data_IF_694319259862
#
_entry.id   IF_694319259862
#
_cell.length_a   1.000
_cell.length_b   1.000
_cell.length_c   1.000
_cell.angle_alpha   90.00
_cell.angle_beta   90.00
_cell.angle_gamma   90.00
#
_symmetry.space_group_name_H-M   'P 1'
#
loop_
_entity.id
_entity.type
_entity.pdbx_description
1 polymer ?
#
# COMPACT_ATOMS: atom_id res chain seq x y z
N UNK A 1 -35.77 -2.33 -11.98
CA UNK A 1 -34.28 -2.38 -11.05
C UNK A 1 -34.04 -1.27 -10.62
N UNK A 2 -33.67 -0.73 -9.48
CA UNK A 2 -33.73 1.02 -9.68
C UNK A 2 -31.80 0.87 -8.41
N UNK A 3 -30.78 1.02 -9.45
CA UNK A 3 -29.67 1.31 -8.97
C UNK A 3 -29.24 2.33 -8.61
N UNK A 4 -29.52 2.90 -7.34
CA UNK A 4 -29.60 4.32 -6.75
C UNK A 4 -28.21 4.28 -6.20
N UNK A 5 -27.37 3.17 -6.20
CA UNK A 5 -25.92 2.72 -5.36
C UNK A 5 -25.56 1.66 -6.48
N UNK A 6 -24.47 2.40 -6.76
CA UNK A 6 -23.47 1.04 -7.39
C UNK A 6 -22.88 0.09 -6.70
N UNK A 7 -22.65 0.23 -5.44
CA UNK A 7 -22.27 -0.67 -4.33
C UNK A 7 -23.40 -1.02 -3.53
N UNK A 8 -24.00 -1.90 -3.06
CA UNK A 8 -25.69 -2.34 -2.43
C UNK A 8 -24.90 -2.29 -1.03
N UNK A 9 -23.71 -2.31 -0.73
CA UNK A 9 -23.26 -1.71 0.77
C UNK A 9 -22.11 -0.36 0.67
N UNK A 10 -22.15 -0.01 1.66
CA UNK A 10 -21.31 1.50 1.74
C UNK A 10 -19.87 1.14 1.03
N UNK A 11 -19.43 2.20 0.84
CA UNK A 11 -17.46 2.13 0.52
C UNK A 11 -17.23 1.73 1.64
N UNK A 12 -15.79 0.58 1.72
CA UNK A 12 -15.31 0.50 2.93
C UNK A 12 -14.22 1.24 3.28
N UNK A 13 -14.18 2.16 4.03
CA UNK A 13 -13.45 3.30 4.79
C UNK A 13 -11.92 3.09 5.13
N UNK A 14 -11.30 3.65 5.24
CA UNK A 14 -9.81 3.27 6.30
C UNK A 14 -9.75 3.84 7.43
N UNK A 15 -9.02 2.18 8.25
CA UNK A 15 -9.20 2.61 9.30
C UNK A 15 -7.93 2.83 10.36
N UNK A 16 -6.99 3.19 8.81
CA UNK A 16 -5.75 3.82 9.74
C UNK A 16 -5.31 5.25 9.80
N UNK A 17 -4.06 5.81 10.40
CA UNK A 17 -4.34 7.28 10.79
C UNK A 17 -2.87 7.54 10.48
N UNK A 18 -2.51 7.00 8.96
CA UNK A 18 -1.00 6.94 8.68
C UNK A 18 -1.08 9.05 8.73
N UNK A 19 0.46 9.21 9.12
CA UNK A 19 0.82 10.58 9.25
C UNK A 19 1.13 11.47 7.95
N UNK A 20 1.41 10.74 6.60
CA UNK A 20 1.20 10.59 4.95
C UNK A 20 0.05 10.80 4.54
N UNK A 21 -0.96 10.31 4.91
CA UNK A 21 -2.35 10.29 4.55
C UNK A 21 -2.99 11.85 3.55
N UNK A 22 -2.88 11.44 2.30
CA UNK A 22 -3.17 12.39 1.21
C UNK A 22 -5.04 13.18 1.44
N UNK A 23 -5.35 12.17 2.05
CA UNK A 23 -6.78 12.91 2.21
C UNK A 23 -6.67 13.94 2.99
N UNK A 24 -5.50 13.37 4.49
CA UNK A 24 -6.08 14.09 5.98
C UNK A 24 -5.01 15.39 5.43
N UNK A 25 -4.31 15.24 4.67
CA UNK A 25 -3.52 16.96 3.96
C UNK A 25 -4.49 17.93 3.27
N UNK A 26 -5.73 17.47 3.13
CA UNK A 26 -6.44 17.75 2.27
C UNK A 26 -7.03 19.29 2.55
N UNK A 27 -7.33 20.62 2.21
CA UNK A 27 -7.75 22.20 2.72
C UNK A 27 -8.85 21.75 3.04
N UNK A 28 -9.43 22.37 4.22
CA UNK A 28 -10.53 21.85 4.71
C UNK A 28 -11.88 23.02 3.83
N UNK A 29 -12.97 22.74 3.93
CA UNK A 29 -14.20 23.52 3.71
C UNK A 29 -14.18 22.58 2.44
N UNK A 30 -13.52 21.55 1.40
CA UNK A 30 -13.94 21.88 0.36
C UNK A 30 -15.60 20.47 0.06
N UNK A 31 -15.22 19.82 -0.73
CA UNK A 31 -16.59 18.86 -1.10
C UNK A 31 -16.20 17.66 -0.32
N UNK A 32 -17.61 17.30 0.51
CA UNK A 32 -17.14 16.25 1.26
C UNK A 32 -16.96 14.57 0.34
N UNK A 33 -16.89 14.74 -0.61
CA UNK A 33 -15.53 13.45 -1.08
C UNK A 33 -14.76 13.59 -1.83
N UNK A 34 -14.45 15.17 -1.36
CA UNK A 34 -12.87 14.48 -1.71
C UNK A 34 -12.40 14.16 0.17
N UNK A 35 -12.78 14.22 0.87
CA UNK A 35 -12.51 13.18 2.49
C UNK A 35 -13.09 12.03 2.56
N UNK A 36 -12.86 11.45 1.50
CA UNK A 36 -13.49 9.81 1.92
C UNK A 36 -12.12 8.50 1.39
N UNK A 37 -11.95 8.50 2.76
CA UNK A 37 -10.46 7.44 2.46
C UNK A 37 -11.37 6.39 2.31
N UNK A 38 -11.16 5.62 0.94
CA UNK A 38 -11.15 4.45 0.63
C UNK A 38 -10.30 3.47 0.66
N UNK A 39 -10.52 1.78 1.30
CA UNK A 39 -9.75 1.34 1.87
C UNK A 39 -10.79 -0.09 1.43
N UNK A 40 -11.47 -0.24 0.08
CA UNK A 40 -12.33 -0.79 -0.54
C UNK A 40 -11.34 -1.50 -1.50
N UNK A 41 -11.44 -3.23 -1.57
CA UNK A 41 -11.10 -4.26 -1.89
C UNK A 41 -11.50 -4.21 -3.68
N UNK A 42 -12.77 -3.85 -3.75
CA UNK A 42 -13.86 -3.60 -4.87
C UNK A 42 -13.17 -2.72 -5.73
N UNK A 43 -13.09 -1.47 -4.88
CA UNK A 43 -12.18 -0.26 -6.09
C UNK A 43 -11.14 -0.38 -6.40
N UNK A 44 -10.48 -0.94 -5.57
CA UNK A 44 -9.07 -2.13 -5.80
C UNK A 44 -8.89 -2.49 -7.50
N UNK A 45 -9.63 -3.41 -7.62
CA UNK A 45 -9.95 -4.74 -8.23
C UNK A 45 -10.72 -3.60 -9.46
N UNK A 46 -11.49 -3.06 -9.68
CA UNK A 46 -11.84 -2.30 -10.52
C UNK A 46 -11.30 -1.12 -11.10
N UNK A 47 -10.79 -0.78 -9.87
CA UNK A 47 -9.83 0.96 -10.74
C UNK A 47 -8.86 0.88 -10.38
N UNK A 48 -8.06 0.38 -9.60
CA UNK A 48 -6.45 0.10 -9.20
C UNK A 48 -6.44 1.03 -7.81
N UNK A 49 -7.73 1.67 -7.67
CA UNK A 49 -7.43 2.29 -5.67
C UNK A 49 -6.24 0.96 -4.83
N UNK A 50 -5.79 1.75 -4.45
CA UNK A 50 -4.62 1.06 -2.95
C UNK A 50 -5.65 1.47 -2.07
N UNK A 51 -5.39 -0.28 -1.48
CA UNK A 51 -6.26 -0.75 0.06
C UNK A 51 -4.86 -1.30 0.78
N UNK A 52 -4.87 -1.17 1.66
CA UNK A 52 -3.96 -1.49 2.85
C UNK A 52 -4.36 -2.87 3.63
N UNK A 53 -5.34 -3.63 3.63
CA UNK A 53 -5.63 -5.10 3.74
C UNK A 53 -6.16 -5.22 5.89
N UNK A 54 -6.28 -3.53 6.07
CA UNK A 54 -5.91 -3.95 7.79
C UNK A 54 -7.92 -3.45 8.20
N UNK A 55 -8.62 -3.89 6.99
CA UNK A 55 -10.06 -3.61 7.33
C UNK A 55 -10.96 -4.85 7.06
N UNK A 56 -9.95 -5.62 6.27
CA UNK A 56 -10.83 -6.39 5.86
C UNK A 56 -11.43 -7.92 6.69
N UNK A 57 -12.70 -8.56 6.49
CA UNK A 57 -13.12 -9.45 7.27
C UNK A 57 -13.38 -11.00 7.16
N UNK A 58 -13.82 -11.99 7.42
CA UNK A 58 -13.60 -12.96 6.69
C UNK A 58 -14.38 -12.76 5.66
N UNK A 59 -15.58 -12.71 5.41
CA UNK A 59 -16.44 -12.76 4.47
C UNK A 59 -15.60 -11.94 3.61
N UNK A 60 -15.30 -10.64 3.48
CA UNK A 60 -14.03 -9.95 2.37
C UNK A 60 -13.01 -10.98 1.85
N UNK A 61 -12.03 -11.53 2.69
CA UNK A 61 -11.10 -12.69 2.14
C UNK A 61 -11.86 -13.86 1.52
N UNK A 62 -12.73 -14.44 1.84
CA UNK A 62 -13.60 -15.03 1.30
C UNK A 62 -14.10 -15.13 -0.30
N UNK A 63 -14.68 -13.44 -0.41
CA UNK A 63 -15.15 -13.21 -1.22
C UNK A 63 -13.60 -12.83 -2.34
N UNK A 64 -12.82 -12.19 -2.08
CA UNK A 64 -11.66 -11.80 -2.72
C UNK A 64 -11.18 -13.66 -3.74
N UNK A 65 -11.38 -14.54 -2.90
CA UNK A 65 -10.63 -15.54 -3.16
C UNK A 65 -11.67 -16.34 -4.01
N UNK A 66 -12.76 -16.19 -3.81
CA UNK A 66 -13.95 -17.63 -4.44
C UNK A 66 -14.21 -16.65 -6.03
N UNK A 67 -14.67 -14.67 -5.65
CA UNK A 67 -14.66 -14.68 -7.14
C UNK A 67 -13.58 -14.04 -8.28
N UNK A 68 -11.90 -14.75 -7.37
CA UNK A 68 -10.99 -14.47 -7.88
C UNK A 68 -10.67 -13.08 -8.18
N UNK A 69 -10.80 -12.04 -7.51
CA UNK A 69 -10.36 -10.76 -7.58
C UNK A 69 -9.33 -10.00 -7.72
N UNK A 70 -8.62 -10.60 -8.62
CA UNK A 70 -7.02 -10.60 -9.12
C UNK A 70 -6.84 -9.09 -10.57
N UNK A 71 -5.50 -8.40 -10.46
CA UNK A 71 -4.89 -8.18 -9.57
C UNK A 71 -5.85 -7.06 -8.44
N UNK A 72 -4.83 -7.06 -7.02
CA UNK A 72 -5.41 -6.15 -6.45
C UNK A 72 -4.18 -4.94 -6.36
N UNK A 73 -4.39 -3.90 -6.01
CA UNK A 73 -3.57 -2.99 -5.86
C UNK A 73 -3.48 -2.51 -4.49
N UNK A 74 -1.84 -2.63 -3.34
CA UNK A 74 -1.81 -2.58 -1.92
C UNK A 74 -0.80 -1.92 -1.77
N UNK A 75 -1.41 -1.05 -0.63
CA UNK A 75 -0.45 -0.42 0.30
C UNK A 75 0.67 -0.88 1.00
N UNK A 76 1.71 -1.66 0.85
CA UNK A 76 2.89 -1.93 1.94
C UNK A 76 3.60 -1.43 2.45
N UNK A 77 4.15 -0.13 2.05
CA UNK A 77 4.92 0.65 2.67
C UNK A 77 6.27 0.25 3.83
N UNK A 78 5.65 -0.82 4.00
CA UNK A 78 7.16 -1.46 5.08
C UNK A 78 6.26 -2.91 5.13
N UNK A 79 7.71 -4.11 4.85
CA UNK A 79 7.43 -5.41 5.25
C UNK A 79 7.83 -5.54 6.33
N UNK A 80 8.18 -4.90 7.36
CA UNK A 80 8.68 -5.21 8.32
C UNK A 80 7.24 -5.04 9.71
N UNK A 81 7.36 -5.47 10.92
CA UNK A 81 5.68 -5.43 11.24
C UNK A 81 5.51 -4.13 11.79
N UNK A 82 6.50 -4.31 12.80
CA UNK A 82 7.06 -2.80 13.56
C UNK A 82 6.84 -1.27 13.03
N UNK A 83 8.17 -1.35 11.94
CA UNK A 83 7.50 -0.10 10.26
C UNK A 83 6.77 0.13 10.49
N UNK A 84 5.30 -0.90 9.84
CA UNK A 84 4.44 -0.58 9.25
C UNK A 84 3.15 -0.50 9.96
N UNK A 85 3.24 -1.01 11.37
CA UNK A 85 2.60 -0.85 12.35
C UNK A 85 2.39 0.75 12.62
N UNK A 86 3.43 1.50 12.81
CA UNK A 86 4.11 3.00 13.08
C UNK A 86 3.64 3.78 11.87
N UNK A 87 4.22 3.34 10.64
CA UNK A 87 3.27 4.01 9.96
C UNK A 87 1.92 4.18 9.61
N UNK A 88 1.40 3.15 9.76
CA UNK A 88 -0.52 3.18 9.79
C UNK A 88 -1.35 3.30 10.49
N UNK A 89 -0.03 3.50 11.93
CA UNK A 89 -0.55 3.64 13.51
C UNK A 89 -2.28 2.75 13.57
N UNK A 90 -2.07 1.09 12.87
CA UNK A 90 -2.91 0.16 13.31
C UNK A 90 -2.16 -1.20 13.54
N UNK A 91 -2.31 -1.46 14.57
CA UNK A 91 -1.72 -3.23 14.63
C UNK A 91 -2.01 -4.29 14.37
N UNK A 92 -3.31 -4.37 13.46
CA UNK A 92 -3.44 -5.08 12.31
C UNK A 92 -2.63 -5.24 11.08
N UNK A 93 -2.01 -3.88 11.13
CA UNK A 93 -0.81 -3.57 9.97
C UNK A 93 0.13 -4.54 9.82
N UNK A 94 0.57 -5.32 10.39
CA UNK A 94 1.85 -6.46 10.74
C UNK A 94 1.65 -7.40 10.12
N UNK A 95 0.71 -7.42 9.58
CA UNK A 95 0.23 -8.89 9.61
C UNK A 95 0.54 -9.10 7.71
N UNK A 96 1.30 -8.14 7.01
CA UNK A 96 1.12 -8.03 5.66
C UNK A 96 1.69 -9.08 4.95
N UNK A 97 3.04 -9.62 5.55
CA UNK A 97 3.27 -11.22 4.47
C UNK A 97 2.24 -11.95 5.02
N UNK A 98 2.00 -12.25 5.81
CA UNK A 98 0.71 -13.23 6.25
C UNK A 98 -0.07 -13.65 5.24
N UNK A 99 -0.49 -11.66 4.52
CA UNK A 99 -1.69 -11.70 4.10
C UNK A 99 -1.15 -12.11 2.70
N UNK A 100 -0.36 -11.29 2.30
CA UNK A 100 0.33 -11.65 1.10
C UNK A 100 0.58 -13.14 0.72
N UNK A 101 0.92 -14.07 1.27
CA UNK A 101 0.82 -15.65 1.49
C UNK A 101 0.14 -16.23 1.05
N UNK A 102 -1.64 -15.38 1.59
CA UNK A 102 -2.84 -15.88 1.77
C UNK A 102 -3.30 -15.58 0.45
N UNK A 103 -2.42 -14.39 0.06
CA UNK A 103 -2.67 -14.27 -1.46
C UNK A 103 -2.47 -15.23 -2.35
N UNK A 104 -1.07 -15.34 -2.54
CA UNK A 104 0.08 -16.37 -3.17
C UNK A 104 -0.80 -17.61 -3.14
N UNK A 105 -1.34 -18.24 -2.05
CA UNK A 105 -2.42 -19.22 -1.94
C UNK A 105 -3.27 -19.19 -2.22
N UNK A 106 -3.99 -18.53 -2.80
CA UNK A 106 -5.24 -18.42 -3.38
C UNK A 106 -5.26 -18.04 -5.12
N UNK A 107 -3.97 -17.51 -5.19
CA UNK A 107 -3.63 -17.29 -7.10
C UNK A 107 -4.59 -15.87 -7.25
N UNK A 108 -4.37 -14.76 -6.57
CA UNK A 108 -4.20 -13.91 -5.93
C UNK A 108 -3.25 -13.08 -6.47
N UNK A 109 -3.22 -11.98 -7.83
CA UNK A 109 -2.26 -11.02 -7.52
C UNK A 109 -2.05 -9.78 -7.32
N UNK A 110 -1.23 -9.52 -7.54
CA UNK A 110 -0.77 -7.80 -6.79
C UNK A 110 0.00 -6.99 -7.64
N UNK A 111 -0.41 -5.52 -7.25
CA UNK A 111 0.29 -4.49 -7.45
C UNK A 111 0.87 -3.49 -5.94
N UNK A 112 2.02 -4.00 -5.59
CA UNK A 112 2.65 -3.19 -4.38
C UNK A 112 3.08 -1.64 -4.80
N UNK A 113 2.34 -0.81 -3.38
CA UNK A 113 3.12 0.38 -3.83
C UNK A 113 3.56 0.48 -2.05
N UNK A 114 5.07 1.11 -2.23
CA UNK A 114 5.54 1.56 -0.86
C UNK A 114 5.71 3.28 -0.89
N UNK A 115 5.16 3.74 0.13
CA UNK A 115 5.21 5.39 -0.19
C UNK A 115 6.88 5.39 1.12
N UNK A 116 8.12 6.32 0.27
CA UNK A 116 9.19 5.94 1.27
C UNK A 116 9.17 7.61 1.94
N UNK A 117 8.98 7.46 3.43
CA UNK A 117 8.91 8.59 4.66
C UNK A 117 10.58 8.44 4.82
N UNK A 118 11.80 9.37 4.81
CA UNK A 118 12.80 9.48 5.36
C UNK A 118 13.12 9.50 7.02
N UNK A 119 13.86 8.23 6.90
CA UNK A 119 14.27 7.88 8.44
C UNK A 119 13.53 7.03 9.09
N UNK A 120 12.09 6.79 8.51
CA UNK A 120 10.77 5.88 8.85
C UNK A 120 10.80 4.61 8.05
N UNK A 121 11.30 4.42 6.68
CA UNK A 121 10.86 3.68 6.05
C UNK A 121 12.06 3.11 4.76
N UNK A 122 12.87 3.82 4.73
CA UNK A 122 13.78 4.28 4.13
C UNK A 122 14.98 3.42 4.00
N UNK A 123 16.12 3.15 3.53
CA UNK A 123 17.79 2.85 3.49
C UNK A 123 16.97 1.05 3.79
N UNK A 124 17.69 0.38 4.99
CA UNK A 124 17.49 -0.80 4.75
C UNK A 124 16.31 -1.90 5.30
N UNK A 125 15.02 -0.59 5.65
CA UNK A 125 14.07 -1.13 5.62
C UNK A 125 13.11 -1.35 4.50
N UNK A 126 13.68 -0.12 3.36
CA UNK A 126 13.35 -0.45 1.83
C UNK A 126 13.73 -1.60 1.63
N UNK A 127 15.00 -1.44 1.10
CA UNK A 127 15.73 -2.76 1.03
C UNK A 127 14.99 -3.86 1.31
N UNK A 128 15.04 -4.21 2.17
CA UNK A 128 14.29 -5.50 3.35
C UNK A 128 12.83 -5.87 2.23
N UNK A 129 12.18 -4.66 2.30
CA UNK A 129 10.77 -4.64 1.66
C UNK A 129 10.66 -4.67 0.25
N UNK A 130 11.68 -4.66 -0.40
CA UNK A 130 11.72 -5.20 -2.18
C UNK A 130 12.15 -6.28 -2.04
N UNK A 131 13.29 -6.75 -1.20
CA UNK A 131 13.39 -8.15 -1.17
C UNK A 131 12.48 -9.26 -0.90
N UNK A 132 11.75 -8.74 0.35
CA UNK A 132 10.83 -9.66 1.11
C UNK A 132 9.44 -9.56 -0.40
N UNK A 133 8.79 -8.70 -0.98
CA UNK A 133 8.39 -8.77 -1.61
C UNK A 133 8.42 -9.70 -3.49
N UNK A 134 9.90 -9.26 -3.63
CA UNK A 134 10.80 -9.61 -4.50
C UNK A 134 10.27 -11.81 -4.88
N UNK A 135 10.96 -12.02 -2.99
CA UNK A 135 10.18 -13.46 -2.81
C UNK A 135 8.87 -14.46 -3.60
N UNK A 136 7.73 -13.36 -3.70
CA UNK A 136 6.69 -13.37 -4.14
C UNK A 136 6.68 -13.45 -5.48
N UNK A 137 7.51 -13.06 -6.14
CA UNK A 137 7.85 -13.31 -7.76
C UNK A 137 8.30 -14.21 -8.25
N UNK A 138 7.59 -15.46 -7.93
CA UNK A 138 8.42 -17.17 -8.66
C UNK A 138 7.72 -17.11 -10.23
N UNK A 139 8.95 -17.96 -10.92
CA UNK A 139 8.66 -18.12 -11.84
C UNK A 139 7.40 -19.35 -12.45
N UNK A 140 6.73 -20.02 -11.37
CA UNK A 140 5.46 -20.47 -10.95
C UNK A 140 4.26 -19.94 -11.15
N UNK A 141 4.32 -18.85 -10.43
CA UNK A 141 3.39 -18.22 -9.93
C UNK A 141 3.68 -16.83 -9.28
N UNK A 142 3.22 -15.52 -10.24
CA UNK A 142 3.97 -14.31 -9.86
C UNK A 142 2.70 -13.63 -8.83
N UNK A 143 2.68 -13.60 -7.66
CA UNK A 143 1.77 -12.86 -6.80
C UNK A 143 1.94 -11.23 -7.05
N UNK A 144 3.53 -10.98 -6.51
CA UNK A 144 4.04 -9.33 -6.98
C UNK A 144 4.12 -9.25 -8.28
N UNK A 145 3.60 -8.96 -8.95
CA UNK A 145 3.77 -8.29 -10.45
C UNK A 145 4.27 -6.89 -10.44
N UNK A 146 4.27 -6.43 -9.60
CA UNK A 146 4.96 -5.07 -9.77
C UNK A 146 5.14 -4.42 -8.31
N UNK A 147 6.34 -3.10 -8.18
CA UNK A 147 6.50 -2.90 -6.64
C UNK A 147 6.57 -1.40 -7.30
N UNK A 148 5.76 -0.88 -7.09
CA UNK A 148 6.07 1.11 -6.63
C UNK A 148 7.02 1.94 -5.61
N UNK A 149 7.60 2.20 -5.91
CA UNK A 149 8.73 3.07 -4.76
C UNK A 149 8.19 4.85 -5.03
N UNK A 150 6.98 5.02 -4.26
CA UNK A 150 7.11 6.62 -4.79
C UNK A 150 6.92 7.59 -3.31
N UNK A 151 8.19 8.84 -4.30
CA UNK A 151 8.00 9.75 -2.64
C UNK A 151 6.97 9.93 -1.75
N UNK A 152 7.54 10.18 -0.52
CA UNK A 152 6.00 10.99 0.14
C UNK A 152 5.89 12.03 0.23
N UNK A 153 4.41 12.43 -0.20
CA UNK A 153 3.88 13.82 -0.86
C UNK A 153 3.31 14.67 0.25
N UNK A 154 4.20 15.85 0.33
CA UNK A 154 3.71 16.80 1.58
C UNK A 154 2.83 17.80 1.44
N UNK A 155 1.82 18.60 1.96
CA UNK A 155 1.05 19.67 1.70
C UNK A 155 1.53 20.20 2.55
N UNK A 156 1.15 21.93 1.90
CA UNK A 156 0.83 22.80 3.00
C UNK A 156 -0.27 22.82 4.45
N UNK A 157 -1.04 22.22 4.47
CA UNK A 157 -2.25 21.73 4.84
C UNK A 157 -2.29 20.38 5.90
N UNK A 158 -1.06 19.40 6.22
CA UNK A 158 -0.52 18.97 6.75
C UNK A 158 -0.79 19.39 8.05
N UNK A 159 -1.23 18.79 9.54
CA UNK A 159 -0.28 18.75 10.49
C UNK A 159 0.44 19.40 11.25
N UNK A 160 0.60 20.24 11.98
CA UNK A 160 2.66 20.85 12.01
C UNK A 160 2.67 19.62 12.73
N UNK A 161 4.01 19.31 13.08
CA UNK A 161 4.82 18.05 13.90
C UNK A 161 4.20 16.82 13.56
N UNK A 162 3.87 16.68 12.25
CA UNK A 162 3.94 14.93 11.89
C UNK A 162 4.97 14.54 12.03
N UNK A 163 6.22 14.95 12.44
CA UNK A 163 6.88 13.71 11.88
C UNK A 163 7.97 13.30 11.14
N UNK A 164 7.26 13.68 9.39
CA UNK A 164 7.52 13.43 8.23
C UNK A 164 8.57 14.75 7.55
N UNK A 165 9.62 14.67 6.98
CA UNK A 165 10.66 14.87 6.66
C UNK A 165 10.18 14.86 4.82
N UNK A 166 10.35 16.46 4.38
CA UNK A 166 10.09 16.58 2.51
C UNK A 166 11.64 16.01 2.13
N UNK A 167 10.99 15.04 1.50
CA UNK A 167 12.20 14.64 0.08
C UNK A 167 13.08 15.86 -0.86
N UNK A 168 14.05 16.12 -0.48
CA UNK A 168 15.20 16.37 -1.20
C UNK A 168 15.68 15.87 -2.49
N UNK A 169 16.00 16.77 -3.20
CA UNK A 169 16.42 16.82 -4.77
C UNK A 169 17.69 15.48 -3.87
N UNK A 170 18.67 15.96 -3.24
CA UNK A 170 19.79 14.91 -3.16
C UNK A 170 19.14 13.86 -2.58
N UNK A 171 18.23 13.70 -1.28
CA UNK A 171 17.66 12.34 -1.15
C UNK A 171 16.95 11.42 -1.85
N UNK A 172 15.96 12.38 -3.04
CA UNK A 172 15.38 11.41 -4.28
C UNK A 172 16.69 10.42 -4.89
N UNK A 173 17.65 11.37 -4.84
CA UNK A 173 18.41 10.77 -6.16
C UNK A 173 19.69 9.27 -5.41
N UNK A 174 19.66 9.87 -4.27
CA UNK A 174 20.21 8.39 -3.46
C UNK A 174 19.14 7.66 -3.03
N UNK A 175 17.59 7.11 -3.18
CA UNK A 175 16.65 6.59 -3.32
C UNK A 175 16.37 5.43 -4.84
N UNK A 176 16.73 6.90 -5.65
CA UNK A 176 16.72 6.34 -6.88
C UNK A 176 17.86 5.40 -7.48
N UNK A 177 19.02 5.38 -6.95
CA UNK A 177 20.45 4.95 -7.15
C UNK A 177 20.24 3.44 -6.30
N UNK A 178 19.46 3.63 -4.75
CA UNK A 178 19.19 2.29 -4.22
C UNK A 178 18.38 1.23 -5.15
N UNK A 179 17.09 1.83 -5.41
CA UNK A 179 16.30 1.22 -5.62
C UNK A 179 16.65 0.32 -7.14
N UNK A 180 17.87 1.22 -8.07
CA UNK A 180 18.16 0.76 -9.32
C UNK A 180 19.37 -0.30 -9.32
N UNK A 181 19.98 -0.11 -7.80
CA UNK A 181 21.07 -1.27 -7.54
C UNK A 181 20.31 -2.57 -7.64
N UNK A 182 18.99 -2.56 -6.52
CA UNK A 182 18.70 -3.67 -5.92
C UNK A 182 17.44 -4.32 -7.24
N UNK A 183 17.05 -3.32 -8.12
CA UNK A 183 16.87 -3.73 -8.96
C UNK A 183 17.57 -4.58 -10.45
N UNK A 184 18.72 -4.10 -10.28
CA UNK A 184 19.85 -4.76 -11.27
C UNK A 184 19.97 -6.18 -10.67
N UNK A 185 20.18 -6.37 -9.23
CA UNK A 185 20.44 -7.37 -8.23
C UNK A 185 19.63 -8.69 -8.73
N UNK A 186 17.89 -7.97 -8.71
CA UNK A 186 17.11 -9.00 -9.06
C UNK A 186 17.05 -9.79 -10.37
N UNK A 187 17.09 -8.54 -11.29
CA UNK A 187 17.36 -8.78 -12.74
C UNK A 187 18.27 -10.39 -12.93
N UNK A 188 19.22 -10.25 -12.29
CA UNK A 188 20.82 -11.24 -12.48
C UNK A 188 20.14 -12.54 -11.73
N UNK A 189 19.04 -12.72 -10.73
CA UNK A 189 18.74 -13.75 -9.81
C UNK A 189 17.52 -14.43 -10.39
N UNK A 190 16.55 -13.66 -11.16
CA UNK A 190 15.85 -14.91 -12.32
C UNK A 190 15.86 -15.15 -13.24
#
# INVERSE_FOLDING_TARGET
INFKDALFDSIKQCNNKCPFCFIDQQPNGKRKSLYVKDDDYRLSFLYGSYLTLTNLNKDDWNRISTQKLSPLFISIHATDPKTREQLLKNKKASQILDQIEWLEQNSIQIHAQIVVCPEINDGKILEKSIYDLAKFHKKSFKTVLSTAIVPVGLTKFRPENDGLIAISKEYARKIIQQVEKIQTSLQKSI
#
